data_IF_591971525218
#
_entry.id   IF_591971525218
#
_cell.length_a   1.000
_cell.length_b   1.000
_cell.length_c   1.000
_cell.angle_alpha   90.00
_cell.angle_beta   90.00
_cell.angle_gamma   90.00
#
_symmetry.space_group_name_H-M   'P 1'
#
loop_
_entity.id
_entity.type
_entity.pdbx_description
1 polymer ?
#
# COMPACT_ATOMS: atom_id res chain seq x y z
N UNK A 1 3.95 26.21 -26.50
CA UNK A 1 2.59 25.75 -26.08
C UNK A 1 3.04 25.80 -24.52
N UNK A 2 1.67 26.65 -23.53
CA UNK A 2 2.54 26.13 -22.08
C UNK A 2 1.71 24.58 -21.16
N UNK A 3 2.34 24.04 -20.69
CA UNK A 3 1.48 22.64 -20.62
C UNK A 3 0.64 23.10 -18.68
N UNK A 4 -0.86 23.33 -19.28
CA UNK A 4 -1.69 23.08 -18.20
C UNK A 4 -1.62 22.54 -17.49
N UNK A 5 -0.80 22.66 -16.12
CA UNK A 5 -0.64 21.60 -15.04
C UNK A 5 -2.53 21.40 -14.54
N UNK A 6 -3.29 20.51 -14.39
CA UNK A 6 -3.91 20.34 -14.10
C UNK A 6 -3.91 19.71 -12.64
N UNK A 7 -4.39 21.19 -12.31
CA UNK A 7 -5.10 20.40 -10.60
C UNK A 7 -5.78 19.63 -10.05
N UNK A 8 -5.35 18.44 -10.12
CA UNK A 8 -5.88 17.04 -9.69
C UNK A 8 -6.69 17.53 -8.33
N UNK A 9 -7.84 18.20 -8.25
CA UNK A 9 -8.38 18.22 -6.84
C UNK A 9 -9.46 17.14 -6.74
N UNK A 10 -8.45 15.97 -6.18
CA UNK A 10 -9.29 14.51 -5.30
C UNK A 10 -9.14 14.51 -4.53
N UNK A 11 -10.44 15.24 -3.88
CA UNK A 11 -10.59 14.91 -2.22
C UNK A 11 -10.72 13.21 -1.89
N UNK A 12 -10.29 12.15 -2.61
CA UNK A 12 -10.28 11.03 -2.24
C UNK A 12 -9.60 10.88 -0.59
N UNK A 13 -10.19 10.43 0.35
CA UNK A 13 -9.52 10.24 1.12
C UNK A 13 -8.01 9.28 1.02
N UNK A 14 -6.87 9.87 0.92
CA UNK A 14 -6.32 9.36 0.52
C UNK A 14 -5.67 8.18 1.68
N UNK A 15 -5.52 6.85 1.07
CA UNK A 15 -5.78 5.87 2.31
C UNK A 15 -4.22 5.71 1.65
N UNK A 16 -3.63 5.95 3.58
CA UNK A 16 -2.33 6.10 3.72
C UNK A 16 -1.78 4.80 4.69
N UNK A 17 -1.24 3.71 4.21
CA UNK A 17 -1.06 2.08 4.56
C UNK A 17 0.21 2.07 5.18
N UNK A 18 0.77 2.29 6.59
CA UNK A 18 2.04 2.19 7.37
C UNK A 18 2.34 0.50 7.31
N UNK A 19 3.78 0.16 6.08
CA UNK A 19 4.04 -1.00 6.45
C UNK A 19 5.46 -0.99 7.67
N UNK A 20 5.35 -1.69 8.43
CA UNK A 20 6.38 -2.08 9.41
C UNK A 20 7.14 -3.76 8.76
N UNK A 21 8.32 -3.16 7.85
CA UNK A 21 9.55 -4.35 7.19
C UNK A 21 9.84 -5.34 8.10
N UNK A 22 10.35 -4.37 9.07
CA UNK A 22 10.94 -5.45 10.34
C UNK A 22 10.22 -6.31 10.90
N UNK A 23 9.11 -5.84 11.29
CA UNK A 23 7.91 -6.79 12.13
C UNK A 23 7.52 -7.69 10.87
N UNK A 24 7.06 -7.40 9.73
CA UNK A 24 6.38 -8.40 8.57
C UNK A 24 7.64 -8.97 8.17
N UNK A 25 9.13 -9.23 8.67
CA UNK A 25 9.98 -9.87 8.04
C UNK A 25 10.15 -11.02 9.22
N UNK A 26 9.86 -10.98 10.11
CA UNK A 26 10.49 -11.73 11.57
C UNK A 26 8.89 -12.53 11.82
N UNK A 27 8.98 -13.56 11.00
CA UNK A 27 7.77 -15.02 10.50
C UNK A 27 7.75 -15.91 11.76
N UNK A 28 7.54 -15.21 12.99
CA UNK A 28 7.56 -15.80 14.58
C UNK A 28 6.05 -15.99 14.25
N UNK A 29 5.20 -15.08 13.45
CA UNK A 29 3.46 -14.94 13.64
C UNK A 29 2.81 -15.11 12.00
N UNK A 30 2.25 -16.14 11.82
CA UNK A 30 1.38 -16.09 10.83
C UNK A 30 0.95 -14.60 10.28
N UNK A 31 0.02 -13.12 11.50
CA UNK A 31 -0.06 -12.00 11.44
C UNK A 31 1.29 -11.00 10.92
N UNK A 32 2.59 -11.64 11.35
CA UNK A 32 3.62 -10.43 10.94
C UNK A 32 4.03 -10.77 9.43
N UNK A 33 3.13 -10.36 8.65
CA UNK A 33 3.64 -10.28 7.13
C UNK A 33 2.78 -9.13 6.68
N UNK A 34 3.20 -8.55 5.22
CA UNK A 34 2.90 -7.55 4.50
C UNK A 34 1.38 -7.37 4.60
N UNK A 35 0.28 -8.68 3.92
CA UNK A 35 -0.65 -8.87 3.73
C UNK A 35 -1.52 -8.50 5.25
N UNK A 36 -1.22 -8.93 5.95
CA UNK A 36 -1.75 -8.91 7.48
C UNK A 36 -1.66 -7.45 8.07
N UNK A 37 -0.42 -6.72 7.74
CA UNK A 37 -0.18 -5.09 8.09
C UNK A 37 -1.25 -4.63 7.46
N UNK A 38 -1.03 -4.79 6.20
CA UNK A 38 -2.60 -4.09 5.20
C UNK A 38 -3.56 -4.30 5.27
N UNK A 39 -4.37 -5.18 5.52
CA UNK A 39 -5.61 -5.60 5.99
C UNK A 39 -6.08 -5.37 7.21
N UNK A 40 -5.22 -5.26 8.35
CA UNK A 40 -5.71 -4.60 9.71
C UNK A 40 -5.39 -3.43 9.76
N UNK A 41 -5.26 -2.63 8.87
CA UNK A 41 -5.18 -0.77 8.50
C UNK A 41 -6.11 -0.58 7.59
N UNK A 42 -6.81 -1.75 7.14
CA UNK A 42 -7.68 -1.67 5.79
C UNK A 42 -9.38 -1.88 6.21
N UNK A 43 -9.36 -2.33 7.38
CA UNK A 43 -10.47 -2.89 8.15
C UNK A 43 -11.69 -3.47 7.28
N UNK A 44 -12.88 -3.37 7.51
CA UNK A 44 -13.93 -3.28 6.58
C UNK A 44 -14.07 -2.74 5.04
N UNK A 45 -13.01 -2.13 4.83
CA UNK A 45 -13.10 -1.62 3.61
C UNK A 45 -12.29 -2.43 2.63
N UNK A 46 -11.51 -3.09 3.23
CA UNK A 46 -9.98 -3.87 2.54
C UNK A 46 -11.18 -4.65 1.57
N UNK A 47 -11.70 -5.33 1.31
CA UNK A 47 -12.58 -5.84 0.33
C UNK A 47 -13.18 -4.91 -1.15
N UNK A 48 -13.09 -3.54 -0.67
CA UNK A 48 -13.47 -2.89 -1.60
C UNK A 48 -12.38 -1.75 -2.34
N UNK A 49 -11.23 -1.99 -1.29
CA UNK A 49 -9.91 -1.18 -1.58
C UNK A 49 -9.35 -2.04 -3.02
N UNK A 50 -8.86 -2.63 -2.10
CA UNK A 50 -8.21 -4.35 -3.16
C UNK A 50 -8.89 -4.64 -4.60
N UNK A 51 -9.97 -3.82 -5.10
CA UNK A 51 -10.80 -4.61 -5.80
C UNK A 51 -11.03 -3.15 -6.87
N UNK A 52 -10.50 -1.72 -6.52
CA UNK A 52 -10.46 -0.76 -7.39
C UNK A 52 -10.68 -0.78 -8.64
N UNK A 53 -10.65 -0.29 -9.87
CA UNK A 53 -10.98 -0.53 -10.61
C UNK A 53 -9.25 -0.13 -11.22
N UNK A 54 -8.89 -0.82 -12.41
CA UNK A 54 -7.45 -1.03 -12.97
C UNK A 54 -6.40 0.14 -12.83
N UNK A 55 -7.02 1.23 -12.83
CA UNK A 55 -6.26 2.58 -13.18
C UNK A 55 -5.52 2.88 -12.07
N UNK A 56 -6.61 3.10 -10.65
CA UNK A 56 -6.20 3.69 -9.03
C UNK A 56 -5.30 2.97 -8.32
N UNK A 57 -4.32 4.03 -8.41
CA UNK A 57 -3.69 3.74 -6.79
C UNK A 57 -4.85 3.49 -5.51
N UNK A 58 -4.78 2.29 -5.22
CA UNK A 58 -5.76 1.93 -3.61
C UNK A 58 -4.86 2.64 -2.45
N UNK A 59 -4.10 2.76 -2.00
CA UNK A 59 -3.39 2.92 -1.34
C UNK A 59 -2.11 3.76 -1.71
N UNK A 60 -1.29 4.63 -0.51
CA UNK A 60 -0.08 5.14 -0.16
C UNK A 60 0.45 4.12 0.82
N UNK A 61 1.64 3.62 -0.17
CA UNK A 61 2.65 3.16 0.80
C UNK A 61 3.54 3.75 1.82
N UNK A 62 3.75 3.78 3.07
CA UNK A 62 4.78 4.63 3.74
C UNK A 62 5.73 3.18 4.61
N UNK A 63 6.93 3.33 4.66
CA UNK A 63 7.42 2.40 5.13
C UNK A 63 8.29 2.40 6.60
N UNK A 64 7.68 2.01 7.31
CA UNK A 64 8.84 2.97 9.00
C UNK A 64 10.20 2.48 8.92
N UNK A 65 10.41 3.97 9.04
CA UNK A 65 11.99 4.41 9.09
C UNK A 65 12.36 4.70 7.42
N UNK A 66 11.63 4.75 6.33
CA UNK A 66 12.62 5.28 5.01
C UNK A 66 11.16 6.58 4.83
N UNK A 67 11.81 7.57 4.52
CA UNK A 67 11.43 8.79 3.60
C UNK A 67 11.61 8.25 2.16
N UNK A 68 10.45 8.02 1.29
CA UNK A 68 9.88 8.01 0.07
C UNK A 68 9.65 9.23 -0.60
N UNK A 69 10.28 9.60 -1.36
CA UNK A 69 9.42 10.90 -2.00
C UNK A 69 8.89 10.14 -3.37
N UNK A 70 8.95 9.13 -3.83
CA UNK A 70 8.29 8.71 -4.86
C UNK A 70 7.16 7.72 -4.46
N UNK A 71 5.93 7.87 -4.52
CA UNK A 71 4.99 6.96 -4.08
C UNK A 71 4.55 6.00 -5.10
N UNK A 72 5.11 5.69 -6.29
CA UNK A 72 4.91 5.00 -7.25
C UNK A 72 5.51 3.99 -6.60
N UNK A 73 6.78 3.70 -6.86
CA UNK A 73 7.93 2.70 -6.17
C UNK A 73 7.22 2.41 -4.66
N UNK A 74 6.97 2.76 -3.77
CA UNK A 74 6.69 2.11 -2.70
C UNK A 74 4.97 1.87 -2.68
N UNK A 75 4.64 1.97 -3.32
CA UNK A 75 3.16 1.15 -3.88
C UNK A 75 3.39 -0.06 -4.70
N UNK A 76 3.59 -0.13 -5.60
CA UNK A 76 4.46 -1.25 -6.45
C UNK A 76 5.16 -2.17 -5.24
N UNK A 77 6.60 -1.62 -4.79
CA UNK A 77 6.86 -2.64 -3.84
C UNK A 77 6.22 -3.20 -2.61
N UNK A 78 5.05 -2.85 -2.60
CA UNK A 78 3.95 -3.10 -1.14
C UNK A 78 2.91 -4.49 -1.61
N UNK A 79 2.59 -4.29 -3.13
CA UNK A 79 1.89 -5.01 -3.87
C UNK A 79 2.85 -6.42 -3.84
N UNK A 80 4.12 -6.12 -4.71
CA UNK A 80 4.78 -7.40 -4.62
C UNK A 80 5.20 -8.47 -3.72
N UNK A 81 5.55 -7.46 -2.35
CA UNK A 81 5.71 -8.47 -1.08
C UNK A 81 4.39 -8.81 -0.83
N UNK A 82 3.11 -8.28 -0.42
CA UNK A 82 2.01 -9.15 -0.36
C UNK A 82 1.32 -9.97 -1.44
N UNK A 83 1.74 -9.75 -2.64
CA UNK A 83 1.59 -11.42 -3.27
C UNK A 83 2.26 -12.23 -3.10
N UNK A 84 3.68 -11.76 -2.65
CA UNK A 84 4.48 -13.05 -2.09
C UNK A 84 4.35 -13.67 -1.01
N UNK A 85 3.92 -12.67 -0.15
CA UNK A 85 3.23 -13.41 1.36
C UNK A 85 1.78 -14.23 1.06
N UNK A 86 1.34 -14.10 -0.01
CA UNK A 86 -0.03 -14.78 -0.07
C UNK A 86 0.22 -16.33 -0.98
N UNK A 87 1.53 -16.07 -2.19
CA UNK A 87 1.67 -16.84 -2.06
C UNK A 87 2.63 -17.74 -1.80
N UNK A 88 3.48 -17.67 -1.04
CA UNK A 88 4.56 -18.40 -0.36
C UNK A 88 3.60 -19.64 0.57
N UNK A 89 3.53 -20.48 0.01
CA UNK A 89 2.65 -21.94 0.59
C UNK A 89 3.88 -22.56 1.82
#
# INVERSE_FOLDING_TARGET
AALTKTAVNLESSEINIKFDIVKASIAEHPEDNMFYEAYKQLKSDASQIFRRTEDEQVWKATYVGMFSIDQGGSYRDSITRICADLCST
#
